data_IF_866488627038
#
_entry.id   IF_866488627038
#
_cell.length_a   1.000
_cell.length_b   1.000
_cell.length_c   1.000
_cell.angle_alpha   90.00
_cell.angle_beta   90.00
_cell.angle_gamma   90.00
#
_symmetry.space_group_name_H-M   'P 1'
#
loop_
_entity.id
_entity.type
_entity.pdbx_description
1 polymer ?
#
# COMPACT_ATOMS: atom_id res chain seq x y z
N UNK A 1 -42.83 8.99 7.99
CA UNK A 1 -41.34 9.56 7.51
C UNK A 1 -40.60 8.49 6.38
N UNK A 2 -40.30 9.15 5.20
CA UNK A 2 -39.85 8.79 3.91
C UNK A 2 -38.44 8.91 3.94
N UNK A 3 -37.99 8.17 4.98
CA UNK A 3 -36.48 7.97 4.44
C UNK A 3 -36.48 8.16 3.25
N UNK A 4 -35.23 9.35 2.49
CA UNK A 4 -34.81 9.46 1.39
C UNK A 4 -33.67 9.00 1.15
N UNK A 5 -32.86 8.18 0.25
CA UNK A 5 -31.82 7.46 0.25
C UNK A 5 -30.62 8.22 0.34
N UNK A 6 -31.28 9.77 -0.15
CA UNK A 6 -29.88 11.00 -0.01
C UNK A 6 -29.73 11.17 1.46
N UNK A 7 -30.76 10.90 2.86
CA UNK A 7 -30.33 11.05 3.98
C UNK A 7 -29.61 10.01 4.79
N UNK A 8 -29.69 8.82 3.97
CA UNK A 8 -28.31 8.03 4.49
C UNK A 8 -27.37 8.04 4.23
N UNK A 9 -26.65 9.21 3.50
CA UNK A 9 -25.18 9.22 2.88
C UNK A 9 -24.91 10.61 3.60
N UNK A 10 -25.83 11.25 4.55
CA UNK A 10 -25.48 12.06 5.60
C UNK A 10 -24.52 11.86 6.46
N UNK A 11 -24.75 10.67 7.62
CA UNK A 11 -23.56 10.32 8.13
C UNK A 11 -22.62 9.39 7.59
N UNK A 12 -22.01 8.96 6.70
CA UNK A 12 -21.10 8.29 5.80
C UNK A 12 -20.59 9.61 5.30
N UNK A 13 -20.86 10.87 4.99
CA UNK A 13 -20.38 12.37 4.07
C UNK A 13 -20.19 12.61 5.67
N UNK A 14 -20.18 13.23 6.70
CA UNK A 14 -20.10 13.53 8.04
C UNK A 14 -18.08 12.79 8.31
N UNK A 15 -18.53 11.34 8.48
CA UNK A 15 -17.57 10.49 8.96
C UNK A 15 -16.26 11.11 7.63
N UNK A 16 -16.75 11.36 6.26
CA UNK A 16 -15.45 11.66 5.33
C UNK A 16 -14.98 12.42 6.01
N UNK A 17 -16.11 13.38 5.95
CA UNK A 17 -15.17 15.33 6.64
C UNK A 17 -14.01 14.76 7.67
N UNK A 18 -15.09 14.34 9.11
CA UNK A 18 -14.13 14.59 10.20
C UNK A 18 -12.70 13.36 9.91
N UNK A 19 -12.90 12.04 9.41
CA UNK A 19 -12.11 11.23 8.83
C UNK A 19 -11.09 11.25 8.34
N UNK A 20 -11.55 11.73 6.94
CA UNK A 20 -10.39 11.81 6.25
C UNK A 20 -9.66 13.22 5.54
N UNK A 21 -11.06 14.38 5.49
CA UNK A 21 -11.03 15.92 5.06
C UNK A 21 -9.88 16.28 6.04
N UNK A 22 -10.63 16.38 7.58
CA UNK A 22 -10.00 17.23 7.99
C UNK A 22 -8.59 16.77 8.56
N UNK A 23 -7.97 15.52 8.71
CA UNK A 23 -6.28 14.87 8.95
C UNK A 23 -6.00 15.65 7.47
N UNK A 24 -6.56 15.69 6.43
CA UNK A 24 -5.52 16.51 4.86
C UNK A 24 -5.53 18.02 5.06
N UNK A 25 -6.67 18.80 5.89
CA UNK A 25 -6.16 19.96 5.55
C UNK A 25 -5.30 20.34 6.83
N UNK A 26 -5.51 19.21 7.62
CA UNK A 26 -4.21 19.89 9.05
C UNK A 26 -2.76 19.42 8.32
N UNK A 27 -2.79 18.52 7.63
CA UNK A 27 -1.39 18.31 6.95
C UNK A 27 -1.09 19.81 6.16
N UNK A 28 -1.67 19.64 5.30
CA UNK A 28 -1.75 20.65 4.19
C UNK A 28 -1.17 22.34 5.27
N UNK A 29 -1.75 22.66 6.29
CA UNK A 29 -1.82 23.52 7.09
C UNK A 29 -0.43 23.52 7.67
N UNK A 30 -0.01 22.30 8.54
CA UNK A 30 1.47 21.78 8.82
C UNK A 30 2.68 22.40 7.60
N UNK A 31 1.93 21.87 6.66
CA UNK A 31 3.47 21.81 5.32
C UNK A 31 3.25 23.41 4.71
N UNK A 32 2.79 24.16 5.12
CA UNK A 32 2.76 25.78 4.90
C UNK A 32 3.34 26.57 6.30
N UNK A 33 2.80 25.65 7.21
CA UNK A 33 3.60 26.93 8.87
C UNK A 33 4.69 26.47 9.40
N UNK A 34 5.51 27.09 10.18
CA UNK A 34 6.36 26.69 10.82
C UNK A 34 5.78 26.24 12.49
N UNK A 35 6.70 26.55 13.14
CA UNK A 35 6.75 25.63 14.51
C UNK A 35 6.20 26.72 15.18
N UNK A 36 6.34 28.12 14.97
CA UNK A 36 5.48 29.45 15.77
C UNK A 36 4.08 29.86 15.24
N UNK A 37 3.40 28.64 14.32
CA UNK A 37 2.39 28.83 13.53
C UNK A 37 1.56 30.36 12.68
N UNK A 38 3.07 30.46 11.91
CA UNK A 38 3.26 31.64 11.10
C UNK A 38 3.26 30.95 9.93
N UNK A 39 2.59 31.58 8.66
CA UNK A 39 2.79 30.95 7.29
C UNK A 39 4.16 31.05 6.49
N UNK A 40 4.59 30.37 6.02
CA UNK A 40 6.28 30.02 5.37
C UNK A 40 5.94 28.58 4.22
N UNK A 41 6.98 28.89 3.14
CA UNK A 41 6.89 28.20 2.22
C UNK A 41 8.43 27.26 2.15
N UNK A 42 8.98 27.86 3.76
CA UNK A 42 10.45 27.30 4.18
C UNK A 42 10.43 25.66 3.96
N UNK A 43 9.47 25.25 4.57
CA UNK A 43 9.48 23.28 4.95
C UNK A 43 9.24 22.98 3.15
N UNK A 44 8.43 23.75 1.56
CA UNK A 44 8.57 22.79 1.10
C UNK A 44 9.83 23.47 0.03
N UNK A 45 10.28 24.21 0.74
CA UNK A 45 11.78 24.65 -0.27
C UNK A 45 12.66 24.02 0.49
N UNK A 46 12.96 23.48 1.51
CA UNK A 46 13.99 22.72 2.05
C UNK A 46 13.93 21.33 1.35
N UNK A 47 12.38 20.40 1.54
CA UNK A 47 12.29 19.74 0.91
C UNK A 47 13.16 19.53 -0.42
N UNK A 48 12.35 20.21 -1.10
CA UNK A 48 13.44 19.83 -2.56
C UNK A 48 14.21 20.70 -2.65
N UNK A 49 14.92 21.19 -2.12
CA UNK A 49 16.26 21.54 -1.55
C UNK A 49 17.23 20.93 -1.32
N UNK A 50 16.78 19.26 -0.27
CA UNK A 50 17.59 18.30 0.34
C UNK A 50 17.72 17.12 -0.66
N UNK A 51 19.35 17.29 -1.15
CA UNK A 51 19.39 16.17 -1.71
C UNK A 51 19.13 14.80 -1.31
N UNK A 52 19.33 14.23 0.02
CA UNK A 52 18.79 13.52 1.03
C UNK A 52 17.04 12.94 0.95
N UNK A 53 16.78 14.22 0.84
CA UNK A 53 15.16 14.09 0.70
C UNK A 53 14.35 13.50 -0.81
N UNK A 54 15.34 13.96 -1.68
CA UNK A 54 14.88 13.83 -2.81
C UNK A 54 15.62 12.46 -3.15
N UNK A 55 16.49 12.03 -2.88
CA UNK A 55 16.93 11.05 -3.21
C UNK A 55 16.28 10.05 -2.92
N UNK A 56 15.71 10.19 -1.24
CA UNK A 56 14.91 9.11 -0.61
C UNK A 56 13.40 9.11 -1.22
N UNK A 57 12.82 9.63 -2.44
CA UNK A 57 11.83 10.09 -3.05
C UNK A 57 12.03 9.10 -4.45
N UNK A 58 13.36 9.45 -4.89
CA UNK A 58 13.49 8.61 -6.08
C UNK A 58 13.50 7.01 -5.98
N UNK A 59 14.49 6.55 -4.74
CA UNK A 59 14.70 5.70 -4.48
C UNK A 59 13.11 4.67 -4.08
N UNK A 60 12.49 5.59 -3.15
CA UNK A 60 10.97 4.88 -2.92
C UNK A 60 9.93 4.61 -4.12
N UNK A 61 9.82 5.71 -4.97
CA UNK A 61 9.74 5.53 -6.34
C UNK A 61 10.22 4.38 -7.33
N UNK A 62 11.08 3.97 -7.17
CA UNK A 62 12.04 3.33 -7.89
C UNK A 62 11.47 1.83 -7.32
N UNK A 63 11.69 1.81 -6.19
CA UNK A 63 10.55 0.25 -5.36
C UNK A 63 9.52 0.26 -5.96
N UNK A 64 8.68 1.07 -5.65
CA UNK A 64 7.45 1.11 -5.83
C UNK A 64 6.73 0.66 -7.25
N UNK A 65 7.81 0.83 -8.21
CA UNK A 65 7.50 0.87 -9.26
C UNK A 65 7.70 -0.76 -9.79
N UNK A 66 9.47 -1.24 -9.16
CA UNK A 66 9.80 -2.68 -9.09
C UNK A 66 8.45 -3.42 -8.65
N UNK A 67 8.13 -3.01 -7.53
CA UNK A 67 7.37 -4.04 -7.05
C UNK A 67 5.84 -4.35 -8.11
N UNK A 68 5.46 -3.25 -8.18
CA UNK A 68 4.35 -3.25 -8.91
C UNK A 68 4.54 -4.08 -10.15
N UNK A 69 5.44 -3.82 -11.16
CA UNK A 69 5.71 -4.61 -12.07
C UNK A 69 6.37 -6.18 -11.77
N UNK A 70 6.67 -6.41 -10.57
CA UNK A 70 6.59 -7.80 -10.16
C UNK A 70 5.61 -8.18 -9.86
N UNK A 71 4.87 -7.53 -9.44
CA UNK A 71 3.19 -7.94 -8.70
C UNK A 71 2.77 -8.40 -9.99
N UNK A 72 2.53 -7.49 -10.80
CA UNK A 72 1.80 -7.89 -12.20
C UNK A 72 2.17 -8.88 -12.40
N UNK A 73 3.48 -9.31 -12.90
CA UNK A 73 3.70 -10.58 -13.64
C UNK A 73 3.86 -11.78 -13.03
N UNK A 74 3.35 -11.39 -11.47
CA UNK A 74 2.83 -13.05 -11.08
C UNK A 74 1.25 -13.24 -10.49
N UNK A 75 1.04 -11.85 -10.06
CA UNK A 75 -0.59 -11.76 -10.29
C UNK A 75 -1.44 -11.99 -11.93
N UNK A 76 -0.93 -11.08 -12.24
CA UNK A 76 -1.59 -11.75 -13.77
C UNK A 76 -1.82 -13.08 -14.07
N UNK A 77 -0.59 -13.98 -14.42
CA UNK A 77 -0.78 -15.69 -14.69
C UNK A 77 -1.60 -16.10 -13.83
N UNK A 78 -1.17 -15.74 -12.18
CA UNK A 78 -2.38 -16.50 -11.49
C UNK A 78 -3.85 -16.30 -11.29
N UNK A 79 -3.79 -15.23 -11.74
CA UNK A 79 -5.79 -14.87 -11.73
C UNK A 79 -6.17 -15.41 -13.37
N UNK A 80 -5.38 -15.28 -14.31
CA UNK A 80 -5.85 -15.54 -15.33
C UNK A 80 -6.36 -17.43 -15.15
N UNK A 81 -4.85 -18.15 -14.52
CA UNK A 81 -5.25 -19.28 -14.78
C UNK A 81 -6.43 -19.96 -13.76
N UNK A 82 -6.60 -19.08 -12.55
CA UNK A 82 -7.42 -19.28 -11.66
C UNK A 82 -9.03 -18.82 -12.67
N UNK A 83 -9.18 -17.72 -12.92
CA UNK A 83 -10.31 -17.02 -13.85
C UNK A 83 -10.66 -18.42 -14.81
N UNK A 84 -9.96 -19.07 -15.62
CA UNK A 84 -10.00 -19.98 -16.57
C UNK A 84 -10.29 -21.40 -16.09
N UNK A 85 -9.74 -21.58 -14.75
CA UNK A 85 -9.85 -22.94 -14.74
C UNK A 85 -11.28 -23.47 -14.60
N UNK A 86 -11.82 -24.47 -14.34
CA UNK A 86 -12.50 -25.51 -14.06
C UNK A 86 -12.91 -26.14 -12.86
N UNK A 87 -11.95 -25.25 -11.87
CA UNK A 87 -11.84 -25.71 -10.36
C UNK A 87 -13.17 -25.86 -9.99
N UNK A 88 -13.79 -26.55 -9.19
CA UNK A 88 -15.15 -26.31 -8.58
C UNK A 88 -15.24 -25.15 -7.66
N UNK A 89 -13.93 -25.54 -6.60
CA UNK A 89 -13.12 -24.54 -5.69
C UNK A 89 -12.43 -23.36 -5.69
N UNK A 90 -12.56 -22.95 -7.15
CA UNK A 90 -11.79 -21.29 -7.07
C UNK A 90 -11.84 -20.23 -6.13
N UNK A 91 -13.49 -20.07 -5.51
CA UNK A 91 -13.41 -19.51 -5.13
C UNK A 91 -12.29 -19.75 -3.20
N UNK A 92 -12.23 -21.01 -2.85
CA UNK A 92 -11.80 -21.34 -1.67
C UNK A 92 -9.86 -20.81 -1.86
N UNK A 93 -9.59 -20.99 -3.47
CA UNK A 93 -8.29 -21.05 -3.82
C UNK A 93 -7.98 -19.85 -3.82
N UNK A 94 -9.36 -19.06 -4.29
CA UNK A 94 -8.55 -17.09 -3.91
C UNK A 94 -8.83 -16.87 -2.37
N UNK A 95 -9.81 -17.73 -1.41
CA UNK A 95 -9.78 -16.86 -0.52
C UNK A 95 -8.59 -17.04 0.11
N UNK A 96 -7.82 -18.43 0.03
CA UNK A 96 -6.27 -18.90 0.19
C UNK A 96 -4.98 -17.92 -0.03
N UNK A 97 -5.15 -17.04 -0.85
CA UNK A 97 -4.70 -16.12 -1.19
C UNK A 97 -5.39 -14.60 -0.18
N UNK A 98 -5.86 -14.50 0.09
CA UNK A 98 -6.77 -13.29 1.24
C UNK A 98 -6.81 -13.70 2.35
N UNK A 99 -6.01 -14.84 2.74
CA UNK A 99 -5.96 -15.20 4.02
C UNK A 99 -4.69 -14.83 4.97
N UNK A 100 -3.55 -14.64 4.18
CA UNK A 100 -2.26 -13.98 4.68
C UNK A 100 -2.47 -12.86 4.78
N UNK A 101 -3.77 -11.86 4.40
CA UNK A 101 -4.34 -10.48 4.65
C UNK A 101 -4.63 -10.65 5.93
N UNK A 102 -5.48 -11.10 6.73
CA UNK A 102 -5.90 -11.26 7.93
C UNK A 102 -5.03 -10.87 9.24
N UNK A 103 -3.95 -11.42 8.67
CA UNK A 103 -2.44 -11.88 9.83
C UNK A 103 -2.72 -10.38 9.85
N UNK A 104 -1.61 -9.50 11.00
CA UNK A 104 -0.91 -8.49 11.47
C UNK A 104 -0.16 -7.65 10.56
N UNK A 105 0.05 -7.15 9.32
CA UNK A 105 0.96 -6.48 9.07
C UNK A 105 2.43 -6.35 9.66
N UNK A 106 2.39 -6.29 10.49
CA UNK A 106 4.29 -5.96 11.10
C UNK A 106 4.59 -7.56 11.56
N UNK A 107 3.43 -8.69 12.01
CA UNK A 107 3.84 -9.77 12.19
C UNK A 107 4.03 -10.35 11.26
N UNK A 108 3.85 -10.42 9.83
CA UNK A 108 3.96 -11.10 8.54
C UNK A 108 5.46 -10.60 8.09
N UNK A 109 5.41 -9.25 8.42
CA UNK A 109 7.00 -8.41 7.43
C UNK A 109 8.09 -8.90 8.93
N UNK A 110 7.88 -9.15 9.87
CA UNK A 110 8.90 -9.54 10.61
C UNK A 110 8.93 -10.91 10.59
N UNK A 111 8.19 -12.04 10.04
CA UNK A 111 8.52 -13.36 9.79
C UNK A 111 9.22 -13.05 8.50
N UNK A 112 9.18 -12.42 7.85
CA UNK A 112 9.69 -12.38 6.16
C UNK A 112 11.24 -12.73 6.38
N UNK A 113 11.11 -11.14 7.16
CA UNK A 113 12.49 -10.52 7.76
C UNK A 113 13.45 -11.96 8.03
N UNK A 114 12.76 -12.45 9.18
CA UNK A 114 13.49 -13.74 9.81
C UNK A 114 13.89 -14.46 8.83
N UNK A 115 12.88 -15.04 8.17
CA UNK A 115 13.09 -15.81 6.41
C UNK A 115 14.75 -15.20 6.01
N UNK A 116 14.08 -14.19 5.68
CA UNK A 116 15.16 -13.46 4.52
C UNK A 116 16.76 -13.10 5.25
N UNK A 117 16.87 -13.26 6.39
CA UNK A 117 18.12 -13.16 7.90
C UNK A 117 18.53 -14.57 7.80
N UNK A 118 17.94 -15.14 7.67
CA UNK A 118 18.36 -17.04 7.67
C UNK A 118 19.00 -17.27 6.29
N UNK A 119 17.98 -16.63 4.95
CA UNK A 119 18.72 -17.23 3.79
C UNK A 119 19.91 -16.57 3.22
N UNK A 120 19.65 -15.23 3.59
CA UNK A 120 21.52 -14.18 3.14
C UNK A 120 22.30 -13.87 4.45
N UNK A 121 22.15 -14.15 5.87
CA UNK A 121 22.93 -14.15 6.71
C UNK A 121 23.28 -12.84 7.18
N UNK A 122 22.59 -11.47 6.06
CA UNK A 122 22.81 -9.96 6.23
C UNK A 122 22.10 -8.83 5.43
N UNK A 123 20.71 -8.90 5.92
CA UNK A 123 19.34 -8.24 5.20
C UNK A 123 20.41 -6.67 4.82
N UNK A 124 21.31 -6.31 5.27
CA UNK A 124 21.91 -4.92 5.00
C UNK A 124 22.77 -5.16 3.07
N UNK A 125 23.12 -5.94 2.68
CA UNK A 125 23.93 -6.22 1.68
C UNK A 125 22.69 -6.16 0.42
N UNK A 126 21.60 -6.31 0.67
CA UNK A 126 20.51 -6.16 -0.49
C UNK A 126 19.15 -5.40 0.11
N UNK A 127 19.39 -3.74 0.18
CA UNK A 127 18.26 -3.75 0.80
C UNK A 127 17.32 -3.11 -0.07
N UNK A 128 17.43 -2.92 -1.27
CA UNK A 128 16.29 -2.73 -2.46
C UNK A 128 15.86 -3.92 -2.97
N UNK A 129 16.38 -5.01 -2.98
CA UNK A 129 15.67 -6.16 -2.95
C UNK A 129 14.77 -6.61 -2.26
N UNK A 130 15.46 -6.44 -0.88
CA UNK A 130 14.35 -7.13 0.17
C UNK A 130 13.41 -6.04 0.58
N UNK A 131 13.70 -4.96 0.21
CA UNK A 131 11.80 -3.91 0.26
C UNK A 131 10.87 -4.59 -1.04
N UNK A 132 11.94 -4.51 -2.14
CA UNK A 132 10.95 -5.33 -3.15
C UNK A 132 10.32 -6.99 -2.88
N UNK A 133 11.24 -7.49 -2.07
CA UNK A 133 10.53 -8.52 -2.17
C UNK A 133 9.73 -8.41 -0.81
N UNK A 134 9.70 -7.96 0.21
CA UNK A 134 8.91 -7.72 0.89
C UNK A 134 7.51 -7.27 0.71
N UNK A 135 7.81 -5.62 0.31
CA UNK A 135 6.35 -5.43 -0.69
C UNK A 135 5.66 -6.35 -1.63
N UNK A 136 6.58 -7.12 -2.58
CA UNK A 136 5.63 -8.16 -3.17
C UNK A 136 5.07 -9.04 -2.63
N UNK A 137 5.08 -9.64 -1.22
CA UNK A 137 4.92 -10.64 -0.52
C UNK A 137 3.47 -9.88 -0.23
N UNK A 138 3.88 -8.44 0.66
CA UNK A 138 2.79 -8.02 1.00
C UNK A 138 1.06 -7.77 -0.16
N UNK A 139 1.69 -7.38 -1.31
CA UNK A 139 0.90 -6.35 -2.12
C UNK A 139 0.09 -7.43 -2.78
N UNK A 140 0.59 -8.54 -3.30
CA UNK A 140 0.05 -9.57 -4.42
C UNK A 140 -1.21 -10.05 -4.42
N UNK A 141 -1.69 -10.37 -2.80
CA UNK A 141 -3.11 -10.60 -2.89
C UNK A 141 -3.87 -9.78 -3.26
N UNK A 142 -3.33 -8.23 -2.64
CA UNK A 142 -4.24 -7.24 -3.28
C UNK A 142 -4.08 -6.90 -4.39
N UNK A 143 -3.44 -7.16 -5.61
CA UNK A 143 -3.48 -7.40 -7.38
C UNK A 143 -3.97 -8.66 -7.55
N UNK A 144 -4.10 -9.95 -7.22
CA UNK A 144 -4.64 -11.25 -7.82
C UNK A 144 -6.18 -10.67 -7.62
N UNK A 145 -6.79 -10.62 -6.59
CA UNK A 145 -8.53 -9.87 -6.28
C UNK A 145 -8.70 -9.31 -8.10
N UNK A 146 -8.53 -8.08 -7.80
CA UNK A 146 -8.89 -7.20 -8.87
C UNK A 146 -8.77 -7.64 -10.11
N UNK A 147 -7.44 -8.42 -10.11
CA UNK A 147 -7.43 -9.05 -11.40
C UNK A 147 -8.12 -10.06 -11.63
N UNK A 148 -8.60 -11.32 -10.70
CA UNK A 148 -9.26 -12.17 -11.06
C UNK A 148 -10.98 -11.54 -11.48
N UNK A 149 -11.37 -10.73 -10.34
CA UNK A 149 -12.38 -10.47 -10.75
C UNK A 149 -13.45 -9.55 -11.90
N UNK A 150 -11.76 -9.41 -12.83
CA UNK A 150 -11.83 -8.16 -14.23
C UNK A 150 -11.73 -9.27 -15.30
N UNK A 151 -11.23 -10.52 -14.93
CA UNK A 151 -10.89 -11.45 -16.00
C UNK A 151 -12.03 -12.40 -16.43
#
# INVERSE_FOLDING_TARGET
MSFSRKSLGIPYAVFLLIFVAAPLIVLVFYAFTNGQGQFTMHNLSSFFSDPNTLGTLFYSFAIACVTTAVCLLLAYPVAYILAMSTIPAKSVVLMLFVLPMWINFSLRITALKEILNVLEGNLAMHPFLNAVIGMTYDFLPFMILPLFTTI
#
